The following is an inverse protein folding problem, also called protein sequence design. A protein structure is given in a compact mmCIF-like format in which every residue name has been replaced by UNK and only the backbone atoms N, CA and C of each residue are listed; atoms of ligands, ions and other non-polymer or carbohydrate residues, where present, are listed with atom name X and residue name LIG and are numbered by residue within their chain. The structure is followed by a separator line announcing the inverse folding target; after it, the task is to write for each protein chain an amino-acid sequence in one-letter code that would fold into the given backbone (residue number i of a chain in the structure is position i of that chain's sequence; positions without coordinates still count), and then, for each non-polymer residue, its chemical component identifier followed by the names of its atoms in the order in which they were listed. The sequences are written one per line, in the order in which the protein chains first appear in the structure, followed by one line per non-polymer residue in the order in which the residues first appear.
data_IF_520675907135
#
_entry.id   IF_520675907135
#
_cell.length_a   1.000
_cell.length_b   1.000
_cell.length_c   1.000
_cell.angle_alpha   90.00
_cell.angle_beta   90.00
_cell.angle_gamma   90.00
#
_symmetry.space_group_name_H-M   'P 1'
#
loop_
_entity.id
_entity.type
_entity.pdbx_description
1 polymer ?
#
# COMPACT_ATOMS: atom_id res chain seq x y z
N UNK A 1 -6.83 13.74 5.17
CA UNK A 1 -6.82 12.25 5.23
C UNK A 1 -6.72 11.35 4.58
N UNK A 2 -6.91 11.93 2.99
CA UNK A 2 -6.28 11.29 1.86
C UNK A 2 -4.84 11.63 1.31
N UNK A 3 -4.03 13.17 2.13
CA UNK A 3 -2.29 13.26 2.03
C UNK A 3 -2.09 11.98 2.81
N UNK A 4 -2.12 11.49 4.35
CA UNK A 4 -1.77 10.84 4.94
C UNK A 4 -1.82 9.25 4.10
N UNK A 5 -3.26 8.87 3.70
CA UNK A 5 -2.74 7.77 3.00
C UNK A 5 -2.07 7.33 1.52
N UNK A 6 -1.75 8.65 0.67
CA UNK A 6 -0.58 8.33 -0.03
C UNK A 6 0.52 8.34 0.53
N UNK A 7 1.11 9.39 1.67
CA UNK A 7 2.45 9.17 1.95
C UNK A 7 2.48 7.47 2.04
N UNK A 8 1.51 7.22 3.38
CA UNK A 8 1.88 5.87 3.82
C UNK A 8 1.99 4.65 2.41
N UNK A 9 1.23 4.66 1.31
CA UNK A 9 1.24 3.81 0.26
C UNK A 9 2.52 4.31 -0.57
N UNK A 10 3.13 5.40 -0.51
CA UNK A 10 4.46 6.18 -1.00
C UNK A 10 5.33 5.24 -0.84
N UNK A 11 5.52 4.98 1.03
CA UNK A 11 6.42 4.88 1.93
C UNK A 11 6.93 3.21 1.21
N UNK A 12 5.41 2.28 0.71
CA UNK A 12 5.01 0.83 0.59
C UNK A 12 6.22 0.91 -0.73
N UNK A 13 6.13 1.45 -1.87
CA UNK A 13 6.35 1.44 -2.95
C UNK A 13 5.79 0.31 -4.34
N UNK A 14 4.26 -0.47 -4.03
CA UNK A 14 3.98 -1.51 -4.34
C UNK A 14 3.77 -0.84 -5.64
N UNK A 15 4.30 -1.75 -7.17
CA UNK A 15 4.23 -1.42 -7.87
C UNK A 15 2.99 -2.28 -8.82
N UNK A 16 2.36 -1.78 -10.15
CA UNK A 16 1.01 -2.51 -10.76
C UNK A 16 1.70 -4.02 -10.84
N UNK A 17 1.40 -4.63 -11.04
CA UNK A 17 1.46 -6.50 -10.81
C UNK A 17 2.78 -6.77 -9.82
N UNK A 18 3.31 -6.28 -9.22
CA UNK A 18 4.27 -6.73 -8.27
C UNK A 18 3.61 -7.67 -7.47
N UNK A 19 2.30 -7.31 -6.70
CA UNK A 19 1.86 -8.35 -5.73
C UNK A 19 2.11 -9.91 -6.78
N UNK A 20 1.21 -9.97 -7.79
CA UNK A 20 0.96 -11.16 -8.38
C UNK A 20 2.35 -11.92 -8.44
N UNK A 21 3.33 -11.50 -8.77
CA UNK A 21 4.76 -11.77 -9.17
C UNK A 21 5.11 -12.36 -7.75
N UNK A 22 4.99 -11.16 -7.03
CA UNK A 22 5.52 -11.69 -4.85
C UNK A 22 5.15 -13.06 -4.79
N UNK A 23 3.66 -13.37 -5.24
CA UNK A 23 2.80 -14.20 -4.37
C UNK A 23 3.06 -15.22 -5.12
N UNK A 24 3.24 -15.57 -6.59
CA UNK A 24 3.78 -16.68 -7.34
C UNK A 24 5.28 -16.90 -6.62
N UNK A 25 6.04 -16.61 -6.94
CA UNK A 25 7.38 -16.41 -6.47
C UNK A 25 7.50 -17.09 -5.02
N UNK A 26 6.56 -16.35 -3.87
CA UNK A 26 6.36 -17.14 -2.30
C UNK A 26 5.79 -17.80 -2.79
N UNK A 27 4.72 -18.61 -3.50
CA UNK A 27 4.40 -19.73 -3.41
C UNK A 27 5.56 -21.13 -3.80
N UNK A 28 6.42 -20.64 -4.74
CA UNK A 28 7.52 -21.32 -5.23
C UNK A 28 8.05 -22.25 -4.41
N UNK A 29 8.71 -20.96 -3.57
CA UNK A 29 9.92 -20.92 -2.39
C UNK A 29 9.24 -21.55 -1.52
N UNK A 30 7.70 -21.02 -0.66
CA UNK A 30 7.02 -22.39 0.07
C UNK A 30 7.04 -23.53 0.26
N UNK A 31 6.60 -24.48 -1.61
CA UNK A 31 6.66 -25.56 -1.30
C UNK A 31 8.25 -25.84 -1.57
N UNK A 32 9.60 -25.52 -1.52
CA UNK A 32 10.74 -25.66 -1.25
C UNK A 32 10.75 -26.11 -0.33
N UNK A 33 10.56 -24.73 0.64
CA UNK A 33 10.83 -24.64 2.30
C UNK A 33 10.40 -25.87 2.97
N UNK A 34 8.70 -26.26 2.73
CA UNK A 34 8.23 -27.62 3.14
C UNK A 34 8.77 -29.17 2.89
N UNK A 35 9.22 -29.18 1.55
CA UNK A 35 9.88 -29.70 0.76
C UNK A 35 11.55 -30.13 1.56
N UNK A 36 12.53 -29.27 2.51
CA UNK A 36 13.30 -29.43 3.20
C UNK A 36 13.07 -29.30 4.06
N UNK A 37 12.10 -29.11 4.90
CA UNK A 37 11.14 -28.94 6.24
C UNK A 37 11.19 -30.12 6.83
N UNK A 38 10.13 -31.35 5.71
CA UNK A 38 10.34 -32.81 5.64
C UNK A 38 10.95 -33.54 5.56
N UNK A 39 12.42 -33.16 4.71
CA UNK A 39 13.96 -33.57 4.24
C UNK A 39 14.45 -34.03 5.42
N UNK A 40 14.68 -32.91 6.15
CA UNK A 40 15.27 -32.45 7.29
C UNK A 40 14.53 -33.46 8.65
N UNK A 41 13.46 -33.30 8.96
CA UNK A 41 12.59 -34.56 9.16
C UNK A 41 12.74 -35.29 9.32
N UNK A 42 12.91 -36.44 7.89
CA UNK A 42 13.04 -37.43 7.66
C UNK A 42 14.52 -37.85 7.85
N UNK A 43 15.20 -37.37 7.80
CA UNK A 43 16.57 -37.61 8.20
C UNK A 43 16.98 -37.73 9.56
N UNK A 44 15.70 -36.92 10.85
CA UNK A 44 16.23 -36.48 11.97
C UNK A 44 15.59 -37.96 12.29
N UNK A 45 14.59 -38.85 11.89
CA UNK A 45 13.84 -39.78 12.23
C UNK A 45 14.72 -41.12 11.80
N UNK A 46 15.80 -41.03 10.45
CA UNK A 46 16.34 -41.71 10.18
C UNK A 46 17.74 -42.04 10.90
N UNK A 47 18.68 -41.13 10.65
CA UNK A 47 20.03 -40.71 11.52
C UNK A 47 20.05 -40.04 12.60
N UNK A 48 19.45 -39.23 13.08
CA UNK A 48 20.02 -37.87 13.87
C UNK A 48 19.32 -37.88 15.54
N UNK A 49 18.01 -38.60 15.75
CA UNK A 49 17.22 -38.79 16.37
C UNK A 49 17.96 -39.57 17.79
N UNK A 50 18.70 -38.31 19.06
CA UNK A 50 19.28 -39.19 19.92
C UNK A 50 19.11 -40.37 20.85
N UNK A 51 17.48 -40.83 20.66
CA UNK A 51 16.95 -41.61 21.74
C UNK A 51 16.40 -42.89 20.64
N UNK A 52 15.87 -42.44 19.74
CA UNK A 52 15.14 -44.06 19.00
C UNK A 52 14.92 -43.13 17.55
N UNK A 53 16.15 -43.05 16.36
CA UNK A 53 16.56 -43.51 15.29
C UNK A 53 16.18 -44.82 14.72
N UNK A 54 15.91 -44.86 13.76
CA UNK A 54 15.30 -45.84 12.60
C UNK A 54 16.76 -46.67 12.88
N UNK A 55 17.90 -46.03 12.35
CA UNK A 55 19.17 -46.72 12.14
C UNK A 55 19.63 -47.24 13.40
N UNK A 56 19.30 -46.87 14.61
CA UNK A 56 20.21 -47.70 15.86
C UNK A 56 18.71 -48.36 16.16
N UNK A 57 18.01 -48.62 16.01
CA UNK A 57 16.98 -49.48 16.90
C UNK A 57 17.10 -50.64 15.66
N UNK A 58 17.51 -50.62 14.25
CA UNK A 58 18.15 -51.42 13.10
C UNK A 58 19.16 -52.13 13.82
N UNK A 59 20.18 -51.85 14.40
CA UNK A 59 21.37 -52.16 14.64
C UNK A 59 21.17 -52.94 15.87
N UNK A 60 20.60 -52.56 16.99
CA UNK A 60 19.79 -53.18 17.98
C UNK A 60 19.28 -54.29 17.37
N UNK A 61 18.45 -54.43 16.66
CA UNK A 61 17.92 -55.33 16.11
C UNK A 61 18.56 -56.57 15.59
N UNK A 62 19.40 -56.33 14.45
CA UNK A 62 20.64 -57.36 13.98
C UNK A 62 21.08 -57.83 14.71
N UNK A 63 22.11 -56.99 15.90
CA UNK A 63 22.94 -57.50 16.71
C UNK A 63 22.06 -58.71 18.01
N UNK A 64 20.81 -58.19 17.79
CA UNK A 64 20.09 -59.16 18.44
C UNK A 64 19.62 -60.73 17.89
N UNK A 65 19.34 -60.25 16.71
CA UNK A 65 19.17 -61.66 15.69
C UNK A 65 20.50 -62.49 15.20
N UNK A 66 21.62 -61.74 15.18
CA UNK A 66 22.86 -62.67 15.21
C UNK A 66 23.03 -63.38 16.39
N UNK A 67 22.77 -62.67 17.70
CA UNK A 67 23.04 -64.28 18.88
C UNK A 67 22.03 -64.94 18.80
N UNK A 68 20.73 -64.59 18.26
CA UNK A 68 19.88 -65.54 17.74
C UNK A 68 20.24 -66.83 16.98
N UNK A 69 20.62 -66.41 15.81
CA UNK A 69 21.62 -67.14 15.16
C UNK A 69 22.43 -67.93 15.89
N UNK A 70 23.42 -67.64 16.65
CA UNK A 70 24.21 -68.66 17.64
C UNK A 70 23.68 -69.86 18.19
N UNK A 71 22.27 -69.91 18.79
CA UNK A 71 21.30 -70.58 19.30
C UNK A 71 20.58 -71.70 17.95
N UNK A 72 19.75 -70.85 17.24
CA UNK A 72 19.22 -71.68 16.33
C UNK A 72 19.45 -70.99 14.73
N UNK A 73 20.24 -72.10 13.99
CA UNK A 73 20.40 -72.06 12.23
C UNK A 73 19.41 -71.51 11.66
N UNK A 74 18.40 -71.74 11.36
CA UNK A 74 17.10 -70.98 11.09
C UNK A 74 16.68 -69.77 11.34
N UNK A 75 17.23 -69.15 12.20
CA UNK A 75 17.05 -67.80 12.31
C UNK A 75 18.42 -66.91 10.89
N UNK A 76 19.18 -67.34 10.46
CA UNK A 76 20.18 -67.04 9.80
C UNK A 76 19.19 -65.73 8.55
N UNK A 77 17.98 -66.40 7.92
CA UNK A 77 17.38 -65.33 7.10
C UNK A 77 17.09 -64.16 7.83
N UNK A 78 17.01 -64.29 9.25
CA UNK A 78 16.07 -62.99 9.84
C UNK A 78 17.20 -61.94 9.99
N UNK A 79 18.21 -62.38 10.47
CA UNK A 79 19.44 -61.14 11.24
C UNK A 79 19.87 -60.54 8.77
N UNK A 80 20.25 -61.66 8.35
CA UNK A 80 20.69 -61.14 6.35
C UNK A 80 19.10 -59.78 6.11
N UNK A 81 18.26 -60.25 6.05
CA UNK A 81 17.14 -59.36 6.08
C UNK A 81 17.00 -57.87 6.97
N UNK A 82 17.36 -58.39 7.75
CA UNK A 82 17.62 -57.14 8.58
C UNK A 82 18.92 -56.44 8.52
N UNK A 83 19.82 -56.94 8.54
CA UNK A 83 21.02 -55.80 8.07
C UNK A 83 21.20 -55.03 6.39
N UNK A 84 20.10 -56.12 5.71
CA UNK A 84 19.92 -55.28 4.54
C UNK A 84 18.92 -54.17 4.56
N UNK A 85 18.14 -54.16 5.26
CA UNK A 85 17.13 -53.08 5.61
C UNK A 85 18.18 -52.16 6.72
N UNK A 86 19.08 -52.25 7.22
CA UNK A 86 19.87 -51.14 7.80
C UNK A 86 20.73 -50.43 6.28
N UNK A 87 21.46 -51.02 5.60
CA UNK A 87 22.29 -50.60 4.62
C UNK A 87 21.00 -50.13 3.73
N UNK A 88 19.89 -50.52 3.44
CA UNK A 88 19.08 -49.54 2.66
C UNK A 88 18.57 -48.42 3.29
N UNK A 89 18.15 -48.36 4.77
CA UNK A 89 18.08 -46.87 5.48
C UNK A 89 19.17 -45.73 5.25
N UNK A 90 20.25 -46.74 5.54
CA UNK A 90 22.07 -45.52 5.84
C UNK A 90 21.74 -45.38 4.23
N UNK A 91 21.55 -45.88 3.11
CA UNK A 91 21.76 -45.25 1.47
C UNK A 91 21.13 -44.37 1.90
N UNK A 92 19.32 -44.62 2.09
CA UNK A 92 18.39 -43.57 1.82
C UNK A 92 18.57 -42.49 2.31
N UNK A 93 18.91 -42.26 3.81
CA UNK A 93 19.88 -41.16 4.52
C UNK A 93 20.36 -40.48 3.71
N UNK A 94 22.24 -41.04 3.13
CA UNK A 94 22.74 -40.33 2.44
C UNK A 94 21.93 -39.68 0.71
N UNK A 95 21.63 -40.41 0.11
CA UNK A 95 20.37 -39.54 -0.87
C UNK A 95 19.51 -38.33 -0.35
N UNK A 96 19.12 -38.52 0.94
CA UNK A 96 18.22 -37.43 1.27
C UNK A 96 19.51 -36.09 1.64
N UNK A 97 20.13 -36.71 2.46
CA UNK A 97 21.24 -35.60 2.84
C UNK A 97 21.99 -34.62 1.65
N UNK A 98 22.52 -35.51 0.47
CA UNK A 98 22.85 -35.33 -0.90
C UNK A 98 21.82 -34.55 -1.36
N UNK A 99 20.90 -34.80 -1.45
CA UNK A 99 19.28 -33.78 -2.08
C UNK A 99 18.96 -32.52 -1.42
N UNK A 100 19.54 -32.16 -0.05
CA UNK A 100 19.37 -31.27 0.58
C UNK A 100 20.34 -30.63 0.23
N UNK A 101 21.47 -30.85 -0.30
CA UNK A 101 22.85 -30.43 0.04
C UNK A 101 22.82 -29.30 -1.62
N UNK A 102 21.99 -30.04 -2.69
CA UNK A 102 22.03 -29.34 -3.73
C UNK A 102 20.98 -28.47 -3.89
N UNK A 103 20.14 -28.37 -3.08
CA UNK A 103 18.69 -27.40 -2.57
C UNK A 103 19.48 -26.35 -2.50
N UNK A 104 19.52 -25.13 -3.04
CA UNK A 104 19.78 -23.83 -3.02
C UNK A 104 18.79 -23.31 -2.39
N UNK A 105 18.49 -23.33 -1.55
CA UNK A 105 17.16 -22.03 -0.88
C UNK A 105 17.73 -21.03 -0.53
N UNK A 106 16.95 -19.67 -0.68
CA UNK A 106 17.41 -18.68 -0.04
C UNK A 106 16.67 -18.28 0.83
N UNK A 107 16.96 -18.81 2.16
CA UNK A 107 15.92 -18.02 3.26
C UNK A 107 15.63 -16.38 3.76
N UNK A 108 16.57 -16.15 3.66
CA UNK A 108 16.98 -14.21 3.62
C UNK A 108 15.76 -13.84 2.59
N UNK A 109 15.91 -14.23 1.32
CA UNK A 109 14.67 -13.75 0.15
C UNK A 109 13.53 -14.35 0.39
N UNK A 110 13.22 -15.31 0.80
CA UNK A 110 11.32 -15.94 1.84
C UNK A 110 10.92 -14.91 2.29
N UNK A 111 12.08 -14.74 3.70
CA UNK A 111 11.24 -14.29 4.49
C UNK A 111 11.25 -12.54 3.92
N UNK A 112 12.06 -12.30 2.94
CA UNK A 112 11.62 -10.97 2.85
C UNK A 112 10.54 -10.98 1.76
N UNK A 113 10.10 -11.64 0.86
CA UNK A 113 8.56 -11.71 0.12
C UNK A 113 7.31 -12.39 1.55
N UNK A 114 7.64 -12.70 2.21
CA UNK A 114 6.97 -13.58 3.09
C UNK A 114 6.48 -11.47 4.33
N UNK A 115 7.68 -11.06 4.46
CA UNK A 115 7.30 -9.31 5.20
C UNK A 115 6.95 -8.68 3.98
N UNK A 116 6.99 -8.57 2.93
CA UNK A 116 6.06 -7.92 2.03
C UNK A 116 4.70 -7.95 1.32
N UNK A 117 4.21 -9.48 1.06
CA UNK A 117 2.88 -9.87 1.23
C UNK A 117 2.41 -9.53 2.42
N UNK A 118 2.65 -9.85 4.04
CA UNK A 118 2.25 -9.34 5.13
C UNK A 118 2.14 -7.58 4.67
N UNK A 119 3.27 -7.15 4.79
CA UNK A 119 2.57 -5.65 4.66
C UNK A 119 1.74 -5.23 3.54
N UNK A 120 1.24 -5.68 2.57
CA UNK A 120 0.27 -5.56 1.26
C UNK A 120 -0.93 -5.57 1.45
N UNK A 121 -0.91 -7.10 2.44
CA UNK A 121 -2.15 -7.81 2.77
C UNK A 121 -2.65 -6.53 4.11
N UNK A 122 -2.04 -5.88 5.02
CA UNK A 122 -2.21 -5.14 6.04
C UNK A 122 -2.78 -3.96 5.49
N UNK A 123 -1.86 -2.90 4.62
CA UNK A 123 -2.32 -1.61 3.74
C UNK A 123 -3.14 -2.33 2.94
N UNK A 124 -3.81 -3.62 2.35
CA UNK A 124 -4.93 -3.82 1.62
C UNK A 124 -6.56 -3.72 2.33
N UNK A 125 -6.21 -4.31 3.42
CA UNK A 125 -7.49 -4.08 4.63
C UNK A 125 -7.33 -2.83 5.26
N UNK A 126 -6.53 -2.03 5.57
CA UNK A 126 -6.58 -0.36 6.04
C UNK A 126 -7.26 0.35 5.15
N UNK A 127 -6.88 -0.11 3.33
CA UNK A 127 -7.46 0.74 2.44
C UNK A 127 -8.85 -0.07 1.57
N UNK A 128 -9.51 -1.09 2.48
CA UNK A 128 -10.75 -1.89 2.13
C UNK A 128 -10.44 -2.20 0.65
N UNK A 129 -9.52 -2.52 -0.02
CA UNK A 129 -9.34 -3.01 -0.97
C UNK A 129 -8.72 -4.90 -1.35
N UNK A 130 -8.75 -5.13 -2.33
CA UNK A 130 -7.72 -6.08 -2.49
C UNK A 130 -6.48 -6.26 -2.99
N UNK A 131 -5.72 -6.69 -2.52
CA UNK A 131 -4.10 -6.50 -2.24
C UNK A 131 -3.71 -6.28 -3.93
N UNK A 132 -3.95 -6.87 -4.82
CA UNK A 132 -3.97 -6.67 -6.02
C UNK A 132 -3.96 -5.53 -7.01
N UNK A 133 -4.71 -4.81 -6.20
CA UNK A 133 -5.09 -3.60 -6.63
C UNK A 133 -4.92 -2.49 -5.78
N UNK A 134 -3.98 -2.45 -4.62
CA UNK A 134 -3.46 -1.43 -4.21
C UNK A 134 -2.82 -0.85 -4.34
N UNK A 135 -2.32 -0.92 -5.51
CA UNK A 135 -1.17 -0.04 -6.46
C UNK A 135 -1.92 0.68 -7.49
N UNK A 136 -3.06 0.46 -7.65
CA UNK A 136 -4.00 0.93 -8.51
C UNK A 136 -4.56 2.16 -7.87
N UNK A 137 -4.98 1.56 -6.72
CA UNK A 137 -5.93 2.28 -5.57
C UNK A 137 -5.11 3.24 -5.17
N UNK A 138 -3.67 3.36 -5.30
CA UNK A 138 -2.27 3.84 -4.38
C UNK A 138 -2.22 5.70 -5.78
N UNK A 139 -2.23 4.85 -7.04
CA UNK A 139 -2.41 5.61 -8.18
C UNK A 139 -3.72 6.40 -8.16
N UNK A 140 -4.77 6.24 -7.84
CA UNK A 140 -6.09 7.06 -7.74
C UNK A 140 -6.10 8.27 -6.91
N UNK A 141 -5.77 7.66 -5.87
CA UNK A 141 -5.72 8.45 -4.39
C UNK A 141 -5.30 9.48 -4.41
N UNK A 142 -3.51 9.46 -5.24
CA UNK A 142 -2.66 10.11 -5.73
C UNK A 142 -3.02 11.37 -6.84
N UNK A 143 -3.40 10.84 -7.79
CA UNK A 143 -4.36 11.36 -8.59
C UNK A 143 -5.58 12.38 -8.25
N UNK A 144 -6.17 11.72 -7.36
CA UNK A 144 -7.11 12.89 -6.15
C UNK A 144 -6.51 14.13 -5.68
N UNK A 145 -5.24 13.82 -4.63
CA UNK A 145 -4.77 14.18 -4.20
C UNK A 145 -4.31 15.62 -4.93
N UNK A 146 -3.66 15.18 -5.81
CA UNK A 146 -3.27 16.18 -6.71
C UNK A 146 -4.37 17.31 -7.23
N UNK A 147 -5.49 16.97 -7.86
CA UNK A 147 -6.90 17.33 -8.11
C UNK A 147 -6.89 18.20 -6.96
N UNK A 148 -7.33 17.50 -5.94
CA UNK A 148 -7.58 18.77 -4.25
C UNK A 148 -6.23 19.63 -4.21
N UNK A 149 -5.24 19.67 -4.70
CA UNK A 149 -4.25 20.87 -4.03
C UNK A 149 -4.38 22.06 -5.52
N UNK A 150 -4.17 21.25 -7.01
CA UNK A 150 -5.17 22.45 -7.90
C UNK A 150 -6.43 23.17 -7.85
N UNK A 151 -7.33 22.67 -7.02
CA UNK A 151 -8.69 23.29 -6.71
C UNK A 151 -8.45 24.32 -5.95
N UNK A 152 -7.43 23.98 -4.16
CA UNK A 152 -6.95 24.97 -3.58
C UNK A 152 -6.73 26.06 -4.25
N UNK A 153 -5.50 25.68 -5.13
CA UNK A 153 -4.77 27.14 -6.11
C UNK A 153 -5.91 28.02 -6.87
N UNK A 154 -6.75 27.57 -7.07
CA UNK A 154 -7.65 28.05 -8.25
C UNK A 154 -8.84 28.51 -7.01
N UNK A 155 -9.19 28.39 -6.04
CA UNK A 155 -10.33 28.82 -5.41
C UNK A 155 -9.41 30.10 -4.42
N UNK A 156 -7.90 30.14 -4.50
CA UNK A 156 -6.74 31.31 -3.67
C UNK A 156 -7.06 32.35 -5.24
N UNK A 157 -6.57 31.68 -6.38
CA UNK A 157 -7.11 32.75 -7.25
C UNK A 157 -7.86 33.58 -7.73
N UNK A 158 -9.17 32.87 -7.71
CA UNK A 158 -10.79 33.09 -7.75
C UNK A 158 -10.98 34.31 -6.83
N UNK A 159 -10.43 34.25 -5.36
CA UNK A 159 -10.62 34.73 -4.56
C UNK A 159 -10.09 36.24 -4.51
N UNK A 160 -8.60 36.44 -5.15
CA UNK A 160 -8.05 37.34 -5.76
C UNK A 160 -8.69 38.21 -6.58
N UNK A 161 -9.17 37.45 -7.76
CA UNK A 161 -10.47 38.21 -8.94
C UNK A 161 -11.64 38.76 -8.61
N UNK A 162 -11.80 38.14 -7.60
CA UNK A 162 -13.19 38.61 -6.71
C UNK A 162 -12.52 39.91 -6.12
N UNK A 163 -11.87 39.62 -5.66
CA UNK A 163 -11.14 41.13 -4.79
C UNK A 163 -10.75 42.13 -5.83
N UNK A 164 -10.02 42.39 -6.90
CA UNK A 164 -9.71 42.61 -7.75
C UNK A 164 -10.75 43.16 -8.34
N UNK A 165 -11.79 42.96 -9.15
CA UNK A 165 -12.98 42.92 -9.79
C UNK A 165 -14.03 44.15 -8.79
N UNK A 166 -14.13 43.76 -7.89
CA UNK A 166 -14.71 44.46 -6.54
C UNK A 166 -14.09 45.78 -6.18
N UNK A 167 -12.78 46.06 -6.31
CA UNK A 167 -12.11 47.10 -6.04
C UNK A 167 -12.24 47.97 -7.10
N UNK A 168 -11.95 47.24 -8.75
CA UNK A 168 -12.25 48.31 -10.00
C UNK A 168 -13.84 48.89 -9.82
N UNK A 169 -15.49 47.75 -9.67
CA UNK A 169 -16.54 47.98 -9.61
C UNK A 169 -16.54 49.42 -8.65
N UNK A 170 -15.88 49.37 -7.13
CA UNK A 170 -16.14 50.26 -6.45
C UNK A 170 -15.42 51.80 -7.04
N UNK A 171 -14.30 51.63 -7.75
CA UNK A 171 -13.64 52.77 -7.89
C UNK A 171 -14.39 53.57 -9.58
N UNK A 172 -14.75 52.64 -10.33
CA UNK A 172 -15.70 52.94 -11.21
C UNK A 172 -17.19 53.40 -10.64
N UNK A 173 -18.00 53.02 -9.71
CA UNK A 173 -19.09 53.24 -9.50
C UNK A 173 -18.98 54.85 -8.33
N UNK A 174 -17.74 54.85 -7.95
CA UNK A 174 -17.31 56.50 -6.85
C UNK A 174 -17.39 57.21 -8.13
N UNK A 175 -16.47 57.25 -9.07
CA UNK A 175 -16.35 58.19 -9.97
C UNK A 175 -17.55 58.50 -10.94
N UNK A 176 -18.56 57.79 -11.35
CA UNK A 176 -19.75 57.68 -12.00
C UNK A 176 -20.31 58.79 -10.34
N UNK A 177 -20.90 58.61 -8.99
CA UNK A 177 -20.99 58.96 -8.62
C UNK A 177 -21.14 60.57 -8.27
N UNK A 178 -19.45 60.69 -7.97
CA UNK A 178 -18.87 62.18 -8.00
C UNK A 178 -19.24 63.14 -9.53
N UNK A 179 -19.07 61.95 -10.48
CA UNK A 179 -20.06 62.57 -11.83
C UNK A 179 -21.29 63.26 -11.84
N UNK A 180 -22.56 62.30 -11.09
CA UNK A 180 -23.57 62.20 -10.75
C UNK A 180 -23.98 63.36 -10.08
N UNK A 181 -23.03 63.48 -9.21
CA UNK A 181 -23.42 65.12 -7.79
C UNK A 181 -22.92 66.06 -8.59
N UNK A 182 -22.14 66.00 -9.24
CA UNK A 182 -21.42 67.51 -9.92
C UNK A 182 -22.55 68.01 -11.08
N UNK A 183 -23.37 67.01 -12.12
CA UNK A 183 -24.26 67.28 -12.66
C UNK A 183 -25.26 67.70 -11.96
N UNK A 184 -25.80 66.97 -10.96
CA UNK A 184 -27.08 66.87 -10.35
C UNK A 184 -27.22 68.74 -9.40
N UNK A 185 -26.01 69.27 -9.04
CA UNK A 185 -26.06 70.55 -8.45
C UNK A 185 -25.75 71.51 -10.07
N UNK A 186 -25.60 71.36 -10.60
CA UNK A 186 -25.44 71.86 -12.21
C UNK A 186 -27.20 72.21 -12.33
N UNK A 187 -27.62 71.05 -12.85
CA UNK A 187 -29.03 71.16 -13.03
C UNK A 187 -29.97 71.56 -11.66
N UNK A 188 -29.65 71.89 -10.53
CA UNK A 188 -30.44 72.12 -9.28
C UNK A 188 -30.49 73.87 -9.58
N UNK A 189 -29.34 74.44 -9.40
CA UNK A 189 -28.91 76.04 -10.44
C UNK A 189 -29.93 76.27 -11.55
N UNK A 190 -29.64 75.67 -12.65
CA UNK A 190 -30.75 75.79 -13.98
C UNK A 190 -32.01 75.91 -13.46
N UNK A 191 -32.58 74.75 -12.97
CA UNK A 191 -34.19 74.71 -12.78
C UNK A 191 -34.46 75.74 -11.78
N UNK A 192 -33.65 76.06 -10.72
CA UNK A 192 -34.13 77.10 -9.44
C UNK A 192 -34.05 78.54 -10.49
N UNK A 193 -33.27 78.93 -11.39
CA UNK A 193 -33.36 79.92 -11.81
C UNK A 193 -34.58 79.98 -13.13
N UNK A 194 -34.63 78.98 -13.84
CA UNK A 194 -36.05 78.68 -14.83
C UNK A 194 -37.33 78.72 -13.73
N UNK A 195 -37.65 77.88 -12.33
CA UNK A 195 -38.60 78.59 -11.43
C UNK A 195 -38.91 80.53 -11.08
N UNK A 196 -37.69 81.00 -10.83
CA UNK A 196 -37.67 82.25 -10.68
C UNK A 196 -37.84 83.10 -11.58
N UNK A 197 -38.01 82.74 -12.82
CA UNK A 197 -38.12 83.72 -14.15
C UNK A 197 -39.63 83.17 -14.24
N UNK A 198 -40.32 82.33 -14.04
CA UNK A 198 -41.79 81.87 -13.52
C UNK A 198 -42.57 82.11 -12.11
N UNK A 199 -42.11 83.85 -12.46
CA UNK A 199 -43.07 84.39 -10.93
C UNK A 199 -42.87 83.58 -9.98
N UNK A 200 -41.98 82.57 -9.30
CA UNK A 200 -41.66 82.28 -8.03
C UNK A 200 -40.35 82.27 -7.84
N UNK A 201 -40.00 83.59 -7.07
CA UNK A 201 -38.65 83.99 -7.11
C UNK A 201 -38.09 83.74 -5.20
N UNK A 202 -38.73 82.44 -4.84
CA UNK A 202 -38.24 81.86 -3.36
C UNK A 202 -38.27 80.61 -3.40
N UNK A 203 -38.72 80.22 -4.92
CA UNK A 203 -38.67 78.59 -5.19
C UNK A 203 -37.11 77.97 -5.10
N UNK A 204 -36.59 77.25 -4.82
CA UNK A 204 -35.66 76.31 -4.57
C UNK A 204 -36.07 74.80 -4.85
N UNK A 205 -35.33 74.52 -6.02
CA UNK A 205 -34.97 73.15 -6.44
C UNK A 205 -33.54 72.48 -6.02
N UNK A 206 -33.89 70.86 -5.80
CA UNK A 206 -32.55 70.36 -5.24
C UNK A 206 -32.78 69.05 -5.85
N UNK A 207 -31.22 68.37 -6.26
CA UNK A 207 -31.58 66.79 -6.39
C UNK A 207 -29.94 66.26 -5.72
N UNK A 208 -30.60 65.54 -4.88
CA UNK A 208 -29.64 64.51 -4.09
C UNK A 208 -29.12 63.36 -4.67
N UNK A 209 -27.89 63.12 -4.97
CA UNK A 209 -27.20 62.39 -5.51
C UNK A 209 -26.76 61.57 -3.83
N UNK A 210 -27.63 60.16 -3.91
CA UNK A 210 -26.75 59.55 -2.40
C UNK A 210 -26.26 57.92 -3.33
N UNK A 211 -24.96 57.35 -1.97
CA UNK A 211 -23.90 56.34 -2.84
C UNK A 211 -24.05 55.94 -1.40
N UNK A 212 -24.70 54.78 -1.53
CA UNK A 212 -24.44 53.51 -0.49
C UNK A 212 -23.52 52.39 -1.03
#
# INVERSE_FOLDING_TARGET
LVQYQVEELDEFDLKVGEFEEIEQEHKRLANGTELVDSCQASLFLLTDGEESNIESLLNKAVSLAENLQSYDPALTNVSTMLNEALIQVQESAGELQHYLSKLELDPAHFAYLEERLSKAMQLARKHHVSPDKLAEHHLALRAELTTLDDDENKLEEIQLQVEASKAAYLANAQKLSQSRARYAKELDKLVTQSIHELNMPKGKFTIEVNFN
#
